data_IF_432810924834
#
_entry.id   IF_432810924834
#
_cell.length_a   1.000
_cell.length_b   1.000
_cell.length_c   1.000
_cell.angle_alpha   90.00
_cell.angle_beta   90.00
_cell.angle_gamma   90.00
#
_symmetry.space_group_name_H-M   'P 1'
#
loop_
_entity.id
_entity.type
_entity.pdbx_description
1 polymer ?
#
# COMPACT_ATOMS: atom_id res chain seq x y z
N UNK A 1 25.21 -0.63 1.85
CA UNK A 1 25.00 -1.44 3.00
C UNK A 1 23.55 -0.28 3.34
N UNK A 2 24.19 1.08 3.91
CA UNK A 2 23.51 1.92 4.37
C UNK A 2 21.91 2.28 3.60
N UNK A 3 22.19 2.37 2.17
CA UNK A 3 20.64 2.53 1.47
C UNK A 3 20.00 1.20 1.40
N UNK A 4 20.36 0.06 1.72
CA UNK A 4 20.19 -1.29 1.49
C UNK A 4 19.14 -1.30 2.54
N UNK A 5 19.45 -0.75 4.03
CA UNK A 5 19.18 -1.09 5.07
C UNK A 5 17.83 -0.08 5.41
N UNK A 6 18.36 1.14 4.92
CA UNK A 6 17.47 2.66 5.11
C UNK A 6 16.27 2.01 3.60
N UNK A 7 16.12 1.02 2.87
CA UNK A 7 15.16 0.39 1.85
C UNK A 7 14.58 -0.57 2.49
N UNK A 8 14.95 -1.45 2.86
CA UNK A 8 13.99 -2.31 4.27
C UNK A 8 13.33 -1.66 5.27
N UNK A 9 14.01 -0.97 5.96
CA UNK A 9 13.38 0.11 6.58
C UNK A 9 12.18 0.34 6.20
N UNK A 10 12.12 1.35 4.98
CA UNK A 10 10.75 2.02 4.35
C UNK A 10 10.20 1.01 3.99
N UNK A 11 10.32 -0.01 3.27
CA UNK A 11 9.37 -1.43 2.74
C UNK A 11 8.88 -1.66 3.83
N UNK A 12 9.14 -1.99 5.08
CA UNK A 12 8.89 -2.77 6.72
C UNK A 12 7.74 -1.62 7.06
N UNK A 13 8.02 -0.01 6.86
CA UNK A 13 6.85 0.72 7.48
C UNK A 13 5.96 0.51 6.14
N UNK A 14 6.16 0.33 4.84
CA UNK A 14 5.04 0.40 3.92
C UNK A 14 3.91 -0.76 4.15
N UNK A 15 4.42 -2.04 4.15
CA UNK A 15 4.27 -3.01 4.07
C UNK A 15 3.46 -3.25 6.02
N UNK A 16 3.59 -2.69 6.91
CA UNK A 16 3.40 -2.78 8.02
C UNK A 16 1.94 -1.92 8.18
N UNK A 17 2.27 -0.84 7.48
CA UNK A 17 0.98 0.01 7.08
C UNK A 17 -0.47 -0.39 6.05
N UNK A 18 0.07 -1.29 5.19
CA UNK A 18 -0.62 -1.97 4.00
C UNK A 18 -1.12 -3.22 5.27
N UNK A 19 -0.48 -3.72 5.87
CA UNK A 19 -1.33 -5.12 7.22
C UNK A 19 -2.17 -3.97 7.98
N UNK A 20 -1.86 -3.12 8.60
CA UNK A 20 -2.85 -2.52 9.56
C UNK A 20 -3.96 -1.68 8.68
N UNK A 21 -4.26 -1.85 7.45
CA UNK A 21 -5.14 -1.11 6.78
C UNK A 21 -5.85 -2.52 6.30
N UNK A 22 -5.76 -4.02 6.14
CA UNK A 22 -6.22 -4.79 5.67
C UNK A 22 -6.62 -5.34 7.18
N UNK A 23 -6.09 -5.59 8.36
CA UNK A 23 -6.16 -6.27 9.49
C UNK A 23 -7.21 -5.48 10.45
N UNK A 24 -7.04 -4.47 10.71
CA UNK A 24 -7.33 -3.78 11.88
C UNK A 24 -8.00 -2.50 11.15
N UNK A 25 -7.90 -1.50 10.11
CA UNK A 25 -9.15 -0.76 9.92
C UNK A 25 -10.08 -1.27 8.96
N UNK A 26 -9.69 -2.15 7.86
CA UNK A 26 -10.82 -2.41 6.97
C UNK A 26 -11.83 -3.39 8.11
N UNK A 27 -11.72 -4.12 8.74
CA UNK A 27 -12.49 -4.83 9.43
C UNK A 27 -13.64 -3.73 10.61
N UNK A 28 -12.49 -2.89 11.44
CA UNK A 28 -13.28 -2.13 12.11
C UNK A 28 -14.26 -1.34 11.65
N UNK A 29 -13.82 -0.35 10.44
CA UNK A 29 -14.59 -0.10 9.04
C UNK A 29 -16.04 -0.48 8.91
N UNK A 30 -16.14 -1.98 8.25
CA UNK A 30 -16.81 -3.10 8.01
C UNK A 30 -18.36 -3.01 8.79
N UNK A 31 -17.97 -2.39 10.40
CA UNK A 31 -18.74 -3.07 11.42
C UNK A 31 -19.29 -1.62 11.51
N UNK A 32 -19.43 -0.78 10.75
CA UNK A 32 -19.91 0.61 11.21
C UNK A 32 -21.38 0.71 10.13
N UNK A 33 -22.38 1.60 9.89
CA UNK A 33 -23.41 2.02 9.42
C UNK A 33 -22.68 1.84 8.64
N UNK A 34 -23.87 2.31 6.68
CA UNK A 34 -22.85 2.83 5.74
C UNK A 34 -22.54 3.88 5.28
N UNK A 35 -22.88 5.19 6.12
CA UNK A 35 -23.06 6.49 6.15
C UNK A 35 -21.46 6.81 6.77
N UNK A 36 -21.18 5.84 8.27
CA UNK A 36 -20.36 6.16 9.16
C UNK A 36 -19.13 5.27 8.44
N UNK A 37 -19.65 4.30 8.02
CA UNK A 37 -18.32 3.67 7.25
C UNK A 37 -17.78 4.76 6.08
N UNK A 38 -18.70 5.23 5.28
CA UNK A 38 -17.92 6.31 3.91
C UNK A 38 -17.26 7.47 4.57
N UNK A 39 -17.90 8.31 5.75
CA UNK A 39 -17.61 9.12 6.53
C UNK A 39 -16.06 8.96 7.35
N UNK A 40 -16.04 7.72 7.64
CA UNK A 40 -14.33 7.16 7.46
C UNK A 40 -13.34 7.18 6.76
N UNK A 41 -13.74 6.02 5.65
CA UNK A 41 -13.21 5.77 4.52
C UNK A 41 -12.24 6.64 3.75
N UNK A 42 -13.13 7.99 3.73
CA UNK A 42 -12.72 9.02 2.60
C UNK A 42 -11.88 9.82 3.27
N UNK A 43 -11.55 10.16 4.42
CA UNK A 43 -10.70 10.80 5.02
C UNK A 43 -8.83 9.99 5.10
N UNK A 44 -9.77 8.84 5.43
CA UNK A 44 -8.39 7.56 5.28
C UNK A 44 -8.05 7.48 4.87
N UNK A 45 -8.66 7.05 3.60
CA UNK A 45 -8.01 6.96 2.20
C UNK A 45 -6.98 7.54 1.90
N UNK A 46 -7.57 9.25 1.72
CA UNK A 46 -6.72 10.34 1.13
C UNK A 46 -5.55 9.92 2.12
N UNK A 47 -5.84 10.16 3.54
CA UNK A 47 -3.88 10.15 3.85
C UNK A 47 -3.24 8.69 3.71
N UNK A 48 -3.59 7.81 4.12
CA UNK A 48 -3.02 6.29 3.69
C UNK A 48 -2.55 6.28 2.07
N UNK A 49 -3.22 7.29 1.48
CA UNK A 49 -2.71 6.96 -0.26
C UNK A 49 -1.61 7.64 -0.26
N UNK A 50 -1.70 9.00 0.21
CA UNK A 50 -0.50 9.87 0.08
C UNK A 50 0.83 9.37 1.18
N UNK A 51 0.61 8.67 2.34
CA UNK A 51 1.80 8.06 2.79
C UNK A 51 2.42 6.85 2.37
N UNK A 52 1.27 5.83 2.04
CA UNK A 52 1.89 5.11 0.76
C UNK A 52 2.42 5.10 -0.07
N UNK A 53 2.23 6.23 -1.32
CA UNK A 53 2.78 6.38 -2.33
C UNK A 53 4.16 6.76 -1.92
N UNK A 54 4.32 7.78 -1.01
CA UNK A 54 6.00 8.62 -0.80
C UNK A 54 6.39 7.98 -0.13
N UNK A 55 6.28 6.34 0.80
CA UNK A 55 7.04 5.61 0.99
C UNK A 55 7.38 4.53 -0.04
N UNK A 56 6.41 4.28 -1.20
CA UNK A 56 6.81 3.40 -2.00
C UNK A 56 8.16 3.51 -3.34
N UNK A 57 7.98 5.23 -3.51
CA UNK A 57 8.80 6.09 -4.34
C UNK A 57 10.11 5.83 -3.45
N UNK A 58 10.11 6.70 -1.77
CA UNK A 58 11.31 6.46 -1.44
C UNK A 58 11.77 5.17 -1.17
N UNK A 59 11.30 4.09 -1.11
CA UNK A 59 11.87 2.69 -1.47
C UNK A 59 12.49 1.92 -2.36
N UNK A 60 11.39 2.59 -3.52
CA UNK A 60 12.45 2.68 -4.60
C UNK A 60 13.61 3.29 -4.87
N UNK A 61 13.48 4.27 -4.72
CA UNK A 61 14.52 4.81 -4.74
C UNK A 61 15.85 4.28 -4.07
N UNK A 62 15.84 4.51 -3.12
CA UNK A 62 16.82 3.60 -2.01
C UNK A 62 17.37 2.19 -2.39
N UNK A 63 16.18 1.05 -3.22
CA UNK A 63 16.62 -0.20 -3.34
C UNK A 63 17.42 -0.31 -4.69
N UNK A 64 16.98 0.96 -5.65
CA UNK A 64 17.77 1.11 -7.04
C UNK A 64 19.21 1.51 -6.45
N UNK A 65 19.27 2.65 -5.64
CA UNK A 65 20.85 3.04 -5.13
C UNK A 65 21.42 1.86 -4.51
N UNK A 66 20.53 1.13 -3.21
CA UNK A 66 21.35 -0.16 -2.97
C UNK A 66 21.84 -1.18 -4.34
N UNK A 67 20.84 -1.18 -5.28
CA UNK A 67 21.19 -2.13 -6.62
C UNK A 67 21.95 -1.80 -7.00
N UNK A 68 22.71 -0.26 -7.03
CA UNK A 68 23.71 0.58 -7.99
C UNK A 68 24.97 0.30 -7.13
N UNK A 69 24.98 -0.07 -6.05
CA UNK A 69 26.44 -0.04 -5.57
C UNK A 69 26.40 -1.58 -5.11
N UNK A 70 25.54 -2.44 -4.78
CA UNK A 70 25.96 -3.63 -4.79
C UNK A 70 25.53 -4.78 -5.54
N UNK A 71 24.86 -4.16 -6.59
CA UNK A 71 24.70 -5.76 -7.81
C UNK A 71 23.74 -6.91 -7.51
N UNK A 72 23.56 -7.12 -6.17
CA UNK A 72 22.76 -7.82 -5.99
C UNK A 72 20.83 -7.68 -5.97
N UNK A 73 20.77 -8.95 -6.82
CA UNK A 73 19.35 -8.98 -7.52
C UNK A 73 18.22 -8.86 -6.64
N UNK A 74 18.56 -8.93 -5.10
CA UNK A 74 17.58 -9.18 -4.12
C UNK A 74 17.08 -7.12 -4.19
N UNK A 75 17.90 -6.22 -4.49
CA UNK A 75 17.71 -5.22 -4.28
C UNK A 75 16.75 -4.73 -5.48
N UNK A 76 17.17 -5.24 -6.84
CA UNK A 76 16.33 -4.72 -7.89
C UNK A 76 14.56 -5.32 -7.58
N UNK A 77 14.81 -6.26 -7.28
CA UNK A 77 13.47 -7.29 -7.17
C UNK A 77 12.47 -6.23 -6.01
N UNK A 78 13.07 -5.97 -4.91
CA UNK A 78 12.71 -5.40 -3.56
C UNK A 78 12.00 -3.65 -4.35
N UNK A 79 13.27 -3.09 -4.91
CA UNK A 79 12.83 -2.13 -5.79
C UNK A 79 11.73 -1.68 -6.56
N UNK A 80 11.79 -2.76 -7.48
CA UNK A 80 10.52 -3.14 -8.45
C UNK A 80 9.06 -3.20 -7.84
N UNK A 81 9.16 -4.27 -6.53
CA UNK A 81 7.66 -4.59 -5.92
C UNK A 81 7.66 -2.93 -5.23
N UNK A 82 8.31 -2.55 -4.59
CA UNK A 82 8.04 -0.84 -3.66
C UNK A 82 7.28 0.16 -5.23
N UNK A 83 7.34 0.01 -6.34
CA UNK A 83 6.90 1.14 -7.13
C UNK A 83 5.28 0.44 -7.58
N UNK A 84 5.46 -0.71 -8.02
CA UNK A 84 4.07 -1.77 -8.61
C UNK A 84 3.09 -0.98 -8.09
N UNK A 85 2.68 -0.99 -6.70
CA UNK A 85 1.63 -0.35 -6.35
C UNK A 85 1.63 0.96 -6.97
N UNK A 86 1.70 1.68 -7.62
CA UNK A 86 1.47 2.75 -8.56
C UNK A 86 0.58 2.58 -9.64
N UNK A 87 0.55 2.05 -10.74
CA UNK A 87 0.14 0.96 -11.84
C UNK A 87 -0.62 0.35 -10.94
N UNK A 88 -0.60 -0.37 -10.72
CA UNK A 88 -1.60 -1.16 -9.75
C UNK A 88 -2.92 -0.65 -8.97
N UNK A 89 -2.41 1.10 -8.18
CA UNK A 89 -3.63 1.67 -8.03
C UNK A 89 -4.41 2.53 -9.02
N UNK A 90 -3.40 2.71 -9.72
CA UNK A 90 -4.20 3.81 -10.61
C UNK A 90 -5.22 3.14 -12.03
N UNK A 91 -4.48 1.91 -12.52
CA UNK A 91 -5.47 1.16 -12.97
C UNK A 91 -6.63 0.26 -12.53
N UNK A 92 -6.01 0.00 -11.53
CA UNK A 92 -7.17 -1.03 -10.77
C UNK A 92 -8.02 -0.50 -9.69
N UNK A 93 -7.68 -0.11 -9.03
CA UNK A 93 -8.54 0.49 -7.54
C UNK A 93 -8.98 1.65 -7.72
N UNK A 94 -8.55 2.53 -8.75
CA UNK A 94 -8.76 4.02 -8.78
C UNK A 94 -10.20 4.08 -9.48
N UNK A 95 -10.79 3.19 -10.57
CA UNK A 95 -12.39 3.53 -10.71
C UNK A 95 -12.95 2.68 -9.14
N UNK A 96 -12.88 2.37 -8.24
CA UNK A 96 -13.70 2.28 -6.85
C UNK A 96 -13.03 3.33 -6.12
N UNK A 97 -12.32 3.93 -5.82
CA UNK A 97 -11.79 5.00 -5.09
C UNK A 97 -12.46 6.04 -5.69
N UNK A 98 -12.69 6.78 -6.82
CA UNK A 98 -13.66 7.22 -7.66
C UNK A 98 -14.89 7.63 -7.49
N UNK A 99 -15.70 5.99 -7.74
CA UNK A 99 -17.08 6.07 -7.13
C UNK A 99 -17.45 5.85 -5.74
N UNK A 100 -16.41 5.80 -4.73
CA UNK A 100 -16.41 5.84 -3.03
C UNK A 100 -16.68 7.25 -3.04
N UNK A 101 -15.50 7.98 -3.50
CA UNK A 101 -15.63 9.34 -3.45
C UNK A 101 -16.13 10.42 -3.91
N UNK A 102 -17.22 10.22 -4.65
CA UNK A 102 -17.89 10.52 -5.38
C UNK A 102 -19.78 10.41 -5.02
N UNK A 103 -19.98 9.11 -4.26
CA UNK A 103 -21.33 8.69 -3.08
C UNK A 103 -21.09 10.02 -2.16
N UNK A 104 -22.01 10.85 -2.61
CA UNK A 104 -22.56 11.76 -0.98
C UNK A 104 -22.69 11.07 0.05
N UNK A 105 -22.83 11.36 1.27
CA UNK A 105 -22.75 10.56 2.53
C UNK A 105 -24.42 10.47 2.91
N UNK A 106 -25.49 11.53 2.77
CA UNK A 106 -26.99 10.89 2.67
C UNK A 106 -26.82 9.84 1.59
N UNK A 107 -26.29 9.61 0.60
CA UNK A 107 -26.52 8.54 -0.16
C UNK A 107 -26.21 7.47 -0.03
N UNK A 108 -25.16 7.30 1.04
CA UNK A 108 -24.47 6.30 1.21
C UNK A 108 -25.43 4.85 1.88
N UNK A 109 -25.22 3.06 1.42
CA UNK A 109 -26.22 2.80 1.28
C UNK A 109 -25.40 1.05 0.96
N UNK A 110 -25.95 0.09 0.35
CA UNK A 110 -25.53 -1.08 0.37
C UNK A 110 -24.11 -1.20 -1.03
N UNK A 111 -24.67 0.12 -1.77
CA UNK A 111 -23.84 -0.62 -2.96
C UNK A 111 -22.63 0.70 -2.60
N UNK A 112 -22.01 1.48 -1.91
CA UNK A 112 -20.98 1.51 -0.98
C UNK A 112 -20.31 1.15 -0.22
N UNK A 113 -21.31 0.10 0.52
CA UNK A 113 -20.21 -0.88 1.38
C UNK A 113 -20.11 -1.70 0.30
N UNK A 114 -20.72 -2.79 -0.56
CA UNK A 114 -19.88 -3.29 -1.97
C UNK A 114 -18.77 -2.88 -2.47
N UNK A 115 -18.31 -1.30 -2.73
CA UNK A 115 -17.29 -0.95 -3.42
C UNK A 115 -16.00 -1.14 -2.14
N UNK A 116 -16.76 -0.51 -0.72
CA UNK A 116 -15.49 -0.57 0.05
C UNK A 116 -14.82 -1.74 0.39
N UNK A 117 -15.74 -3.23 0.44
CA UNK A 117 -15.36 -4.44 0.36
C UNK A 117 -14.55 -4.95 -0.52
N UNK A 118 -15.05 -4.77 -1.68
CA UNK A 118 -14.00 -4.64 -3.11
C UNK A 118 -12.85 -4.12 -2.80
N UNK A 119 -12.60 -2.33 -2.20
CA UNK A 119 -11.66 -1.92 -2.31
C UNK A 119 -10.70 -2.69 -1.10
N UNK A 120 -11.02 -3.05 -0.36
CA UNK A 120 -10.44 -3.42 0.69
C UNK A 120 -9.50 -4.87 0.19
N UNK A 121 -9.96 -5.75 -0.19
CA UNK A 121 -9.39 -6.81 -0.73
C UNK A 121 -8.49 -6.47 -2.20
N UNK A 122 -9.04 -5.04 -2.84
CA UNK A 122 -7.31 -4.90 -3.89
C UNK A 122 -6.36 -4.21 -3.32
N UNK A 123 -6.93 -3.69 -1.80
CA UNK A 123 -5.43 -3.16 -1.23
C UNK A 123 -4.77 -4.20 -0.53
N UNK A 124 -5.13 -5.34 -0.42
CA UNK A 124 -4.16 -6.65 0.07
C UNK A 124 -3.02 -6.83 -0.86
N UNK A 125 -3.23 -6.33 -2.20
CA UNK A 125 -2.20 -6.75 -3.08
C UNK A 125 -1.28 -5.81 -2.93
N UNK A 126 -0.91 -4.86 -2.37
CA UNK A 126 -0.21 -3.60 -1.66
C UNK A 126 0.49 -4.25 -0.52
N UNK A 127 -0.51 -4.65 0.41
CA UNK A 127 0.51 -5.76 1.34
C UNK A 127 1.41 -7.28 0.66
N UNK A 128 0.42 -7.16 -0.47
CA UNK A 128 1.69 -8.44 -0.70
C UNK A 128 3.03 -8.16 -1.05
N UNK A 129 2.73 -6.56 -1.96
CA UNK A 129 4.09 -6.44 -2.33
C UNK A 129 4.84 -6.06 -1.83
N UNK A 130 4.58 -5.26 -0.53
CA UNK A 130 5.41 -4.70 -0.09
C UNK A 130 5.93 -5.60 1.11
N UNK A 131 5.48 -6.89 1.39
CA UNK A 131 6.24 -8.01 1.84
C UNK A 131 7.19 -8.57 1.08
N UNK A 132 6.90 -8.79 -0.32
CA UNK A 132 7.95 -9.28 -1.24
C UNK A 132 9.16 -8.15 -1.31
N UNK A 133 8.64 -6.80 -1.11
CA UNK A 133 9.86 -5.99 -0.98
C UNK A 133 10.92 -5.76 0.07
N UNK A 134 9.98 -6.53 1.12
CA UNK A 134 10.97 -6.48 2.76
C UNK A 134 11.45 -7.64 2.57
N UNK A 135 11.44 -8.80 2.10
CA UNK A 135 11.88 -9.78 1.92
C UNK A 135 12.52 -10.05 1.14
N UNK A 136 12.87 -9.62 -0.11
CA UNK A 136 13.77 -9.67 -1.43
C UNK A 136 15.43 -8.23 -0.60
N UNK A 137 14.37 -7.23 0.50
CA UNK A 137 15.57 -6.38 0.70
C UNK A 137 16.43 -6.63 1.98
N UNK A 138 15.65 -7.44 3.08
CA UNK A 138 16.28 -8.44 3.83
C UNK A 138 17.30 -9.69 3.03
N UNK A 139 16.65 -10.25 2.29
CA UNK A 139 17.74 -11.50 1.60
C UNK A 139 18.99 -10.77 1.23
N UNK A 140 18.77 -9.48 0.21
CA UNK A 140 19.97 -8.88 -0.08
C UNK A 140 20.97 -7.99 0.77
N UNK A 141 20.48 -8.10 2.19
CA UNK A 141 21.26 -7.58 3.43
C UNK A 141 21.74 -8.33 3.57
N UNK A 142 21.06 -9.48 4.28
CA UNK A 142 21.83 -11.12 4.57
C UNK A 142 23.09 -11.95 3.51
N UNK A 143 22.62 -11.60 2.34
CA UNK A 143 23.63 -12.41 1.99
C UNK A 143 24.77 -11.64 1.22
N UNK A 144 25.21 -10.60 2.51
CA UNK A 144 26.69 -9.57 2.20
C UNK A 144 27.27 -10.05 3.14
#
# INVERSE_FOLDING_TARGET
>A
MTSGLLALTVAALFTGAAIYVNVAEQPARLTLDDRALLTEWKPSYQRGAAMQASLALVGFVLGMTAWWQDSHVGFLIGAIAMIAPWPWTLLIIKPVNDALSATALDQAGPTSRTLVIKWGSLHAVRTALGALASLAFLWACLSR
#
